data_IF_391777533522
#
_entry.id   IF_391777533522
#
_cell.length_a   1.000
_cell.length_b   1.000
_cell.length_c   1.000
_cell.angle_alpha   90.00
_cell.angle_beta   90.00
_cell.angle_gamma   90.00
#
_symmetry.space_group_name_H-M   'P 1'
#
loop_
_entity.id
_entity.type
_entity.pdbx_description
1 polymer ?
#
# COMPACT_ATOMS: atom_id res chain seq x y z
N UNK A 1 7.80 3.06 -19.54
CA UNK A 1 9.19 2.49 -18.99
C UNK A 1 8.95 2.92 -17.71
N UNK A 2 8.22 4.46 -17.03
CA UNK A 2 8.56 4.42 -16.27
C UNK A 2 7.21 3.86 -15.25
N UNK A 3 6.48 3.44 -15.45
CA UNK A 3 5.04 2.76 -14.98
C UNK A 3 5.28 1.24 -14.16
N UNK A 4 6.22 0.72 -14.76
CA UNK A 4 6.67 -0.84 -14.36
C UNK A 4 7.60 -0.70 -12.57
N UNK A 5 8.42 0.80 -13.08
CA UNK A 5 9.15 0.91 -11.38
C UNK A 5 8.25 1.34 -10.89
N UNK A 6 7.50 2.77 -10.77
CA UNK A 6 6.70 3.26 -9.40
C UNK A 6 5.79 1.76 -9.28
N UNK A 7 5.31 0.89 -9.82
CA UNK A 7 4.62 -0.18 -9.61
C UNK A 7 5.17 -0.72 -8.18
N UNK A 8 6.58 -1.53 -9.02
CA UNK A 8 7.57 -1.96 -8.10
C UNK A 8 8.15 -1.19 -6.70
N UNK A 9 8.20 0.35 -6.86
CA UNK A 9 8.42 1.13 -5.78
C UNK A 9 7.31 1.33 -4.77
N UNK A 10 6.30 1.39 -5.00
CA UNK A 10 5.16 1.13 -4.25
C UNK A 10 4.95 0.21 -3.48
N UNK A 11 4.95 -1.25 -4.06
CA UNK A 11 5.30 -2.38 -3.72
C UNK A 11 6.16 -2.92 -2.57
N UNK A 12 7.71 -2.28 -2.99
CA UNK A 12 8.64 -2.39 -2.23
C UNK A 12 8.13 -1.08 -1.21
N UNK A 13 8.20 -0.40 -0.68
CA UNK A 13 7.66 0.87 0.10
C UNK A 13 6.59 0.35 1.01
N UNK A 14 5.48 -0.14 0.46
CA UNK A 14 4.68 -1.15 1.39
C UNK A 14 4.65 -2.51 1.90
N UNK A 15 5.77 -2.93 1.19
CA UNK A 15 6.39 -4.12 1.89
C UNK A 15 7.18 -4.14 3.11
N UNK A 16 8.11 -3.19 3.25
CA UNK A 16 8.76 -2.34 4.23
C UNK A 16 8.43 -1.94 5.37
N UNK A 17 6.95 -0.94 5.19
CA UNK A 17 5.87 -0.70 5.86
C UNK A 17 5.38 -1.49 6.60
N UNK A 18 4.43 -3.12 5.68
CA UNK A 18 4.12 -3.66 6.39
C UNK A 18 5.34 -4.61 7.64
N UNK A 19 6.53 -5.00 7.09
CA UNK A 19 7.29 -5.36 7.50
C UNK A 19 7.87 -4.81 8.58
N UNK A 20 8.13 -3.21 8.75
CA UNK A 20 8.02 -2.90 10.18
C UNK A 20 7.18 -2.59 11.42
N UNK A 21 5.61 -2.43 10.93
CA UNK A 21 4.81 -2.69 11.66
C UNK A 21 4.60 -4.12 12.28
N UNK A 22 5.44 -4.98 11.74
CA UNK A 22 5.55 -6.04 12.48
C UNK A 22 6.12 -6.40 13.70
N UNK A 23 7.36 -5.77 13.95
CA UNK A 23 8.02 -5.43 14.61
C UNK A 23 7.94 -4.63 15.87
N UNK A 24 6.58 -3.73 15.74
CA UNK A 24 6.09 -3.29 16.88
C UNK A 24 5.41 -4.52 17.79
N UNK A 25 5.54 -4.64 18.78
CA UNK A 25 4.76 -5.07 19.80
C UNK A 25 3.33 -4.59 20.62
N UNK A 26 2.69 -4.37 18.93
CA UNK A 26 1.00 -3.89 19.17
C UNK A 26 0.13 -4.59 19.89
N UNK A 27 -0.22 -5.00 21.44
CA UNK A 27 -1.16 -5.79 22.05
C UNK A 27 -2.39 -5.63 21.01
N UNK A 28 -3.20 -7.12 21.11
CA UNK A 28 -4.26 -7.12 20.96
C UNK A 28 -5.24 -6.00 21.50
N UNK A 29 -5.90 -5.82 20.59
CA UNK A 29 -6.55 -5.57 19.38
C UNK A 29 -6.05 -4.89 18.22
N UNK A 30 -5.22 -3.86 18.43
CA UNK A 30 -4.27 -2.99 18.09
C UNK A 30 -3.82 -3.80 16.59
N UNK A 31 -2.97 -4.52 16.99
CA UNK A 31 -2.41 -5.33 15.69
C UNK A 31 -3.09 -5.90 14.97
N UNK A 32 -4.12 -6.07 15.35
CA UNK A 32 -5.56 -6.83 14.46
C UNK A 32 -6.09 -6.14 13.87
N UNK A 33 -5.81 -4.95 14.23
CA UNK A 33 -6.85 -3.73 13.41
C UNK A 33 -5.67 -3.39 12.52
N UNK A 34 -4.60 -2.92 12.49
CA UNK A 34 -3.71 -2.60 11.48
C UNK A 34 -3.41 -3.69 10.58
N UNK A 35 -3.29 -5.04 10.75
CA UNK A 35 -2.93 -5.97 10.32
C UNK A 35 -4.18 -5.66 8.89
N UNK A 36 -5.61 -5.49 9.29
CA UNK A 36 -6.64 -5.85 8.42
C UNK A 36 -6.63 -4.61 7.45
N UNK A 37 -6.28 -3.16 8.53
CA UNK A 37 -6.23 -2.11 7.12
C UNK A 37 -4.97 -2.09 6.16
N UNK A 38 -3.99 -2.80 6.62
CA UNK A 38 -3.07 -3.04 5.46
C UNK A 38 -3.03 -3.82 4.61
N UNK A 39 -4.15 -5.34 4.58
CA UNK A 39 -4.36 -6.15 4.05
C UNK A 39 -5.75 -5.45 3.06
N UNK A 40 -6.53 -4.72 3.13
CA UNK A 40 -7.48 -3.94 2.37
C UNK A 40 -6.63 -3.22 1.71
N UNK A 41 -5.48 -1.84 1.95
CA UNK A 41 -4.70 -0.98 1.17
C UNK A 41 -4.01 -2.04 0.32
N UNK A 42 -3.08 -2.95 0.41
CA UNK A 42 -2.79 -4.03 -0.50
C UNK A 42 -3.68 -4.12 -1.61
N UNK A 43 -4.68 -4.71 -1.05
CA UNK A 43 -5.70 -5.19 -2.38
C UNK A 43 -6.19 -3.98 -2.78
N UNK A 44 -6.71 -2.52 -2.62
CA UNK A 44 -6.73 -1.44 -3.17
C UNK A 44 -5.79 -1.00 -3.74
N UNK A 45 -4.24 -1.54 -3.52
CA UNK A 45 -3.25 -0.96 -4.38
C UNK A 45 -3.46 -1.98 -5.65
N UNK A 46 -3.31 -3.38 -5.92
CA UNK A 46 -3.05 -4.22 -6.28
C UNK A 46 -3.97 -4.15 -7.59
N UNK A 47 -5.68 -3.99 -7.20
CA UNK A 47 -6.85 -4.05 -8.00
C UNK A 47 -6.26 -2.40 -8.93
N UNK A 48 -5.84 -1.18 -7.85
CA UNK A 48 -5.50 0.10 -8.89
C UNK A 48 -4.72 -0.44 -10.06
N UNK A 49 -3.76 -1.02 -9.62
CA UNK A 49 -2.92 -1.67 -10.63
C UNK A 49 -3.05 -2.19 -11.88
N UNK A 50 -3.99 -2.99 -11.51
CA UNK A 50 -4.97 -3.89 -12.89
C UNK A 50 -5.97 -2.75 -13.16
N UNK A 51 -6.11 -1.70 -13.34
CA UNK A 51 -7.29 -0.86 -13.43
C UNK A 51 -8.52 -0.75 -13.35
N UNK A 52 -9.04 -2.15 -11.91
CA UNK A 52 -10.26 -2.40 -11.91
C UNK A 52 -10.74 -1.05 -11.16
N UNK A 53 -10.20 -0.55 -10.12
CA UNK A 53 -10.12 0.86 -8.87
C UNK A 53 -9.51 1.79 -9.79
N UNK A 54 -10.59 2.79 -10.24
CA UNK A 54 -9.87 3.54 -10.96
C UNK A 54 -9.38 4.55 -9.47
N UNK A 55 -7.89 4.77 -9.40
CA UNK A 55 -7.21 4.91 -8.11
C UNK A 55 -7.15 6.05 -8.19
N UNK A 56 -7.43 6.87 -6.93
CA UNK A 56 -7.31 8.01 -6.35
C UNK A 56 -6.53 9.45 -6.68
N UNK A 57 -7.03 9.91 -7.99
CA UNK A 57 -6.59 10.55 -8.61
C UNK A 57 -5.27 11.46 -8.06
N UNK A 58 -4.00 11.08 -7.64
CA UNK A 58 -3.23 11.69 -7.42
C UNK A 58 -2.94 13.06 -8.33
N UNK A 59 -3.24 14.35 -7.36
CA UNK A 59 -3.29 15.75 -8.10
C UNK A 59 -1.87 15.57 -9.27
N UNK A 60 -1.65 15.38 -10.15
CA UNK A 60 -0.50 15.59 -10.72
C UNK A 60 -0.27 16.87 -10.98
N UNK A 61 0.65 17.29 -9.64
CA UNK A 61 1.49 18.81 -9.20
C UNK A 61 2.37 18.89 -11.01
N UNK A 62 1.46 19.29 -12.11
CA UNK A 62 2.11 20.03 -13.03
C UNK A 62 2.80 21.64 -12.68
N UNK A 63 3.88 21.48 -12.42
CA UNK A 63 4.73 22.91 -12.67
C UNK A 63 5.07 22.89 -13.85
#
# INVERSE_FOLDING_TARGET
MVQLVNLIIYLVVFGLVWWLVGFLPLPAPVAQVVRVLFIVLLIIIVLSAFGIVPGIHMPQLRW
#
